data_IF_657134102134
#
_entry.id   IF_657134102134
#
_cell.length_a   1.000
_cell.length_b   1.000
_cell.length_c   1.000
_cell.angle_alpha   90.00
_cell.angle_beta   90.00
_cell.angle_gamma   90.00
#
_symmetry.space_group_name_H-M   'P 1'
#
loop_
_entity.id
_entity.type
_entity.pdbx_description
1 polymer ?
#
# COMPACT_ATOMS: atom_id res chain seq x y z
N UNK A 1 -4.15 -18.32 -9.12
CA UNK A 1 -5.33 -17.57 -10.35
C UNK A 1 -4.41 -16.49 -9.92
N UNK A 2 -4.72 -15.26 -11.16
CA UNK A 2 -4.62 -14.41 -12.05
C UNK A 2 -5.97 -13.43 -12.01
N UNK A 3 -5.96 -12.24 -11.13
CA UNK A 3 -7.32 -11.73 -10.71
C UNK A 3 -7.99 -12.36 -9.62
N UNK A 4 -7.48 -12.48 -9.09
CA UNK A 4 -8.81 -13.11 -7.77
C UNK A 4 -8.41 -11.92 -6.61
N UNK A 5 -9.55 -11.90 -5.74
CA UNK A 5 -10.24 -10.81 -4.80
C UNK A 5 -9.82 -11.39 -3.62
N UNK A 6 -8.69 -10.64 -2.83
CA UNK A 6 -8.52 -11.38 -1.53
C UNK A 6 -8.83 -10.41 -0.39
N UNK A 7 -9.90 -10.51 0.46
CA UNK A 7 -10.18 -9.82 1.52
C UNK A 7 -11.37 -8.74 1.54
N UNK A 8 -11.89 -8.72 0.30
CA UNK A 8 -12.71 -7.72 -0.02
C UNK A 8 -13.56 -7.82 0.44
N UNK A 9 -14.45 -8.85 1.29
CA UNK A 9 -15.31 -8.15 2.10
C UNK A 9 -15.48 -8.03 3.64
N UNK A 10 -13.68 -7.62 3.88
CA UNK A 10 -13.54 -7.84 5.04
C UNK A 10 -12.54 -6.34 5.33
N UNK A 11 -12.63 -5.35 3.78
CA UNK A 11 -11.91 -4.13 3.98
C UNK A 11 -10.43 -3.70 4.81
N UNK A 12 -9.80 -5.24 3.86
CA UNK A 12 -8.58 -4.55 4.76
C UNK A 12 -7.16 -3.91 4.27
N UNK A 13 -7.99 -2.87 3.41
CA UNK A 13 -6.98 -2.30 2.83
C UNK A 13 -7.33 -0.91 2.64
N UNK A 14 -6.93 -0.16 3.81
CA UNK A 14 -7.47 0.73 4.04
C UNK A 14 -6.66 1.49 5.66
N UNK A 15 -7.08 2.96 5.99
CA UNK A 15 -6.80 3.64 7.15
C UNK A 15 -5.22 4.14 6.13
N UNK A 16 -4.44 3.25 6.27
CA UNK A 16 -2.85 3.26 6.29
C UNK A 16 -1.96 2.00 5.60
N UNK A 17 -1.78 2.54 4.29
CA UNK A 17 -1.08 1.35 3.25
C UNK A 17 0.45 1.67 3.50
N UNK A 18 0.93 1.10 2.84
CA UNK A 18 2.31 0.61 1.97
C UNK A 18 2.50 0.52 0.87
N UNK A 19 3.45 1.17 -0.14
CA UNK A 19 3.39 0.60 -1.41
C UNK A 19 4.75 0.69 -2.18
N UNK A 20 5.07 0.34 -3.02
CA UNK A 20 6.48 0.87 -3.87
C UNK A 20 6.18 1.04 -5.36
N UNK A 21 6.73 2.03 -6.01
CA UNK A 21 7.03 1.93 -7.10
C UNK A 21 7.07 0.62 -8.55
N UNK A 22 6.36 0.25 -9.13
CA UNK A 22 6.54 -0.53 -9.57
C UNK A 22 6.13 -0.30 -11.09
N UNK A 23 6.06 -1.09 -11.81
CA UNK A 23 5.76 -1.03 -13.55
C UNK A 23 4.80 -2.38 -13.71
N UNK A 24 4.45 -2.50 -14.65
CA UNK A 24 3.61 -3.64 -15.11
C UNK A 24 4.53 -4.50 -16.44
N UNK A 25 4.97 -5.77 -16.50
CA UNK A 25 5.18 -6.34 -17.64
C UNK A 25 4.27 -7.52 -17.86
N UNK A 26 4.19 -7.52 -18.51
CA UNK A 26 3.12 -8.56 -18.96
C UNK A 26 1.79 -8.94 -18.41
N UNK A 27 1.12 -7.80 -17.62
CA UNK A 27 0.17 -8.31 -16.42
C UNK A 27 0.56 -8.60 -15.42
N UNK A 28 1.70 -8.23 -15.00
CA UNK A 28 2.31 -8.66 -13.43
C UNK A 28 2.95 -7.26 -13.22
N UNK A 29 2.70 -6.96 -11.54
CA UNK A 29 3.57 -5.84 -10.95
C UNK A 29 4.87 -5.93 -10.65
N UNK A 30 6.06 -5.47 -11.58
CA UNK A 30 7.24 -5.58 -11.39
C UNK A 30 7.92 -4.31 -10.42
N UNK A 31 8.45 -4.09 -9.27
CA UNK A 31 9.31 -3.19 -8.81
C UNK A 31 10.42 -2.44 -9.37
N UNK A 32 9.95 -1.32 -9.48
CA UNK A 32 11.62 -0.04 -10.50
C UNK A 32 12.59 -0.17 -9.44
N UNK A 33 12.33 -0.40 -8.15
CA UNK A 33 13.18 -0.11 -6.83
C UNK A 33 13.88 1.28 -7.15
N UNK A 34 13.22 2.11 -7.46
CA UNK A 34 13.96 3.49 -7.73
C UNK A 34 13.34 4.79 -6.81
N UNK A 35 12.63 3.85 -5.62
CA UNK A 35 12.10 4.52 -4.39
C UNK A 35 13.21 3.65 -3.19
N UNK A 36 14.24 3.29 -3.55
CA UNK A 36 14.99 2.27 -2.61
C UNK A 36 14.25 0.97 -1.82
N UNK A 37 13.25 0.81 -2.71
CA UNK A 37 12.61 -0.68 -2.54
C UNK A 37 13.58 -2.13 -2.31
N UNK A 38 13.52 -2.94 -1.70
CA UNK A 38 14.25 -3.60 -1.83
C UNK A 38 15.14 -4.69 -3.05
N UNK A 39 16.28 -4.66 -3.51
CA UNK A 39 16.04 -5.58 -4.85
C UNK A 39 15.53 -7.03 -5.18
N UNK A 40 15.63 -7.44 -4.46
CA UNK A 40 14.42 -8.98 -4.12
C UNK A 40 13.68 -8.97 -4.17
N UNK A 41 12.87 -7.89 -3.82
CA UNK A 41 10.96 -7.39 -3.55
C UNK A 41 10.50 -8.34 -4.45
N UNK A 42 9.49 -8.91 -4.02
CA UNK A 42 8.60 -10.03 -4.95
C UNK A 42 7.11 -9.30 -4.86
N UNK A 43 6.57 -8.56 -5.14
CA UNK A 43 5.27 -8.18 -5.04
C UNK A 43 3.87 -9.52 -5.22
N UNK A 44 3.30 -9.52 -4.32
CA UNK A 44 2.23 -10.88 -3.94
C UNK A 44 1.22 -10.32 -4.50
N UNK A 45 0.54 -9.21 -4.21
CA UNK A 45 -0.66 -8.35 -4.27
C UNK A 45 -1.04 -7.00 -4.49
N UNK A 46 -1.57 -6.66 -5.07
CA UNK A 46 -1.64 -4.62 -4.82
C UNK A 46 -3.47 -4.26 -4.56
N UNK A 47 -3.48 -3.42 -4.61
CA UNK A 47 -4.92 -2.96 -4.75
C UNK A 47 -4.78 -1.50 -4.73
N UNK A 48 -5.27 -0.48 -5.18
CA UNK A 48 -5.33 0.88 -5.99
C UNK A 48 -5.62 1.24 -3.98
N UNK A 49 -5.11 2.31 -4.14
CA UNK A 49 -4.83 2.85 -2.92
C UNK A 49 -3.83 4.40 -3.60
N UNK A 50 -5.14 5.86 -2.66
CA UNK A 50 -4.57 6.94 -3.59
C UNK A 50 -4.86 8.15 -2.12
N UNK A 51 -4.21 8.67 -1.78
CA UNK A 51 -3.77 10.02 -1.01
C UNK A 51 -4.76 10.98 -1.21
N UNK A 52 -5.55 11.47 -0.39
CA UNK A 52 -6.80 12.61 -0.73
C UNK A 52 -6.49 13.96 -1.01
N UNK A 53 -7.08 14.77 -2.29
CA UNK A 53 -6.78 16.43 -1.89
C UNK A 53 -7.61 17.29 -1.47
N UNK A 54 -7.19 18.09 -1.06
CA UNK A 54 -7.55 19.19 -0.60
C UNK A 54 -7.34 20.44 -0.60
N UNK A 55 -7.29 21.53 -1.40
CA UNK A 55 -6.93 22.45 -1.87
C UNK A 55 -7.62 24.03 -1.48
N UNK A 56 -7.69 24.88 -1.96
CA UNK A 56 -8.63 25.99 -1.39
C UNK A 56 -10.51 25.90 -1.99
N UNK A 57 -10.21 25.57 -3.03
CA UNK A 57 -11.88 25.44 -3.94
C UNK A 57 -11.82 23.91 -3.91
N UNK A 58 -11.78 22.50 -3.38
CA UNK A 58 -11.87 21.89 -3.12
C UNK A 58 -11.51 21.09 -2.12
N UNK A 59 -11.97 19.83 -1.91
CA UNK A 59 -11.56 19.39 -0.95
C UNK A 59 -12.23 17.99 -1.19
N UNK A 60 -11.47 16.29 -1.57
CA UNK A 60 -11.95 14.91 -1.47
C UNK A 60 -12.55 14.33 -0.10
N UNK A 61 -11.92 14.83 0.98
CA UNK A 61 -12.22 14.56 2.41
C UNK A 61 -13.37 14.21 2.98
N UNK A 62 -14.23 13.15 3.23
CA UNK A 62 -15.53 13.24 4.26
C UNK A 62 -15.03 14.03 5.40
N UNK A 63 -16.21 15.58 5.69
CA UNK A 63 -15.19 16.22 6.27
C UNK A 63 -15.47 15.58 7.81
N UNK A 64 -16.42 14.76 8.42
CA UNK A 64 -16.88 13.73 9.89
C UNK A 64 -15.98 12.86 9.87
N UNK A 65 -14.94 12.52 9.24
CA UNK A 65 -13.93 11.53 8.81
C UNK A 65 -12.61 11.75 9.03
N UNK A 66 -12.54 13.02 9.01
CA UNK A 66 -10.90 13.66 8.71
C UNK A 66 -10.73 14.64 10.06
N UNK A 67 -8.99 14.43 10.11
CA UNK A 67 -8.51 15.17 11.34
C UNK A 67 -8.74 16.80 10.60
N UNK A 68 -8.44 16.91 9.54
CA UNK A 68 -8.41 18.54 8.70
C UNK A 68 -8.92 18.65 7.71
N UNK A 69 -10.14 19.62 7.36
CA UNK A 69 -10.46 19.73 5.81
C UNK A 69 -9.50 21.25 5.50
N UNK A 70 -8.56 21.79 5.75
CA UNK A 70 -7.56 22.64 5.57
C UNK A 70 -6.69 22.31 4.65
N UNK A 71 -6.10 22.94 3.28
CA UNK A 71 -5.20 22.34 2.40
C UNK A 71 -3.46 22.72 3.28
N UNK A 72 -2.79 22.25 2.76
CA UNK A 72 -3.10 20.56 1.79
C UNK A 72 -3.45 19.67 2.04
N UNK A 73 -4.59 19.24 1.31
CA UNK A 73 -4.18 18.03 1.45
C UNK A 73 -2.99 17.09 2.08
N UNK A 74 -3.44 15.54 2.10
CA UNK A 74 -2.06 14.80 2.15
C UNK A 74 -1.11 14.19 1.00
N UNK A 75 -2.56 14.47 -0.16
CA UNK A 75 -1.59 14.54 -1.65
C UNK A 75 -0.62 15.81 -1.92
N UNK A 76 -1.06 16.71 -1.48
CA UNK A 76 -0.46 18.15 -1.72
C UNK A 76 0.81 18.00 -0.57
N UNK A 77 0.56 17.66 0.79
CA UNK A 77 1.53 17.56 1.67
C UNK A 77 2.24 16.62 1.50
N UNK A 78 2.11 15.07 0.94
CA UNK A 78 3.22 14.58 -0.08
C UNK A 78 3.84 14.97 -0.66
N UNK A 79 3.53 15.66 -2.01
CA UNK A 79 4.35 16.20 -2.56
C UNK A 79 5.25 17.18 -2.52
N UNK A 80 4.81 17.62 -1.43
CA UNK A 80 5.69 19.02 -0.96
C UNK A 80 6.90 18.27 -0.01
N UNK A 81 6.57 17.64 0.66
CA UNK A 81 7.83 16.47 1.78
C UNK A 81 8.58 15.36 0.44
N UNK A 82 8.15 14.83 -0.44
CA UNK A 82 8.98 14.65 -1.52
C UNK A 82 10.03 15.49 -2.32
N UNK A 83 9.51 16.25 -3.18
CA UNK A 83 9.91 16.74 -4.10
C UNK A 83 10.26 18.65 -3.66
N UNK A 84 9.35 18.46 -2.66
CA UNK A 84 9.95 20.59 -2.17
C UNK A 84 8.20 21.42 -2.36
N UNK A 85 7.79 20.79 -3.78
CA UNK A 85 6.08 21.73 -4.02
C UNK A 85 5.34 20.33 -4.22
N UNK A 86 4.34 21.24 -4.09
CA UNK A 86 3.22 20.91 -4.86
C UNK A 86 2.86 21.09 -6.04
N UNK A 87 3.58 21.59 -7.16
CA UNK A 87 3.43 21.58 -8.50
C UNK A 87 2.54 20.56 -9.48
N UNK A 88 1.69 20.67 -10.28
CA UNK A 88 0.69 20.14 -10.94
C UNK A 88 1.64 18.67 -11.57
N UNK A 89 2.68 18.32 -11.79
CA UNK A 89 3.66 17.20 -12.26
C UNK A 89 3.64 16.81 -11.04
N UNK A 90 3.97 17.35 -9.80
CA UNK A 90 4.65 16.38 -8.46
C UNK A 90 3.07 15.68 -7.70
N UNK A 91 2.27 16.61 -8.10
CA UNK A 91 0.85 15.97 -7.39
C UNK A 91 0.48 14.98 -8.46
N UNK A 92 0.50 15.05 -9.98
CA UNK A 92 0.25 13.93 -11.07
C UNK A 92 1.06 12.91 -10.46
N UNK A 93 2.14 12.63 -10.32
CA UNK A 93 3.04 11.74 -9.82
C UNK A 93 2.81 10.53 -8.56
N UNK A 94 2.06 11.59 -7.45
CA UNK A 94 1.34 11.27 -6.33
C UNK A 94 -0.18 10.53 -6.24
N UNK A 95 -0.78 11.07 -7.53
CA UNK A 95 -2.21 11.05 -7.48
C UNK A 95 -2.29 9.20 -7.87
N UNK A 96 -2.09 8.23 -8.27
CA UNK A 96 -2.54 7.25 -8.69
C UNK A 96 -1.41 6.51 -8.03
N UNK A 97 -1.57 5.41 -6.75
CA UNK A 97 -0.67 4.89 -5.46
C UNK A 97 -1.51 3.52 -5.87
N UNK A 98 -0.41 2.22 -4.95
CA UNK A 98 -1.23 1.19 -4.93
C UNK A 98 -0.71 0.61 -3.61
N UNK A 99 -1.93 -0.02 -2.57
CA UNK A 99 -1.15 -0.54 -1.44
C UNK A 99 -0.45 -1.95 -2.22
N UNK A 100 0.86 -2.38 -2.06
CA UNK A 100 1.56 -3.37 -2.14
C UNK A 100 2.03 -4.47 -0.98
N UNK A 101 1.48 -6.20 -1.25
CA UNK A 101 1.78 -7.01 -0.29
C UNK A 101 2.84 -7.49 -1.15
N UNK A 102 3.78 -7.83 -0.30
CA UNK A 102 5.55 -8.02 -0.80
C UNK A 102 5.92 -8.74 0.68
N UNK A 103 7.52 -9.59 -0.32
CA UNK A 103 8.42 -10.18 0.67
C UNK A 103 9.54 -9.88 -0.07
N UNK A 104 10.67 -9.73 0.85
CA UNK A 104 11.66 -9.48 0.25
C UNK A 104 13.06 -10.67 1.62
N UNK A 105 14.03 -10.28 1.11
CA UNK A 105 15.21 -10.94 2.60
C UNK A 105 15.89 -9.41 2.83
N UNK A 106 16.22 -9.81 4.78
CA UNK A 106 17.16 -8.58 5.03
C UNK A 106 18.05 -9.33 5.65
N UNK A 107 19.19 -9.72 5.35
CA UNK A 107 20.39 -10.37 6.23
C UNK A 107 20.13 -11.80 5.93
N UNK A 108 19.77 -12.52 6.83
CA UNK A 108 19.83 -14.02 7.04
C UNK A 108 18.06 -14.09 6.79
N UNK A 109 17.07 -13.28 7.08
CA UNK A 109 15.87 -13.41 7.26
C UNK A 109 15.10 -12.92 6.33
N UNK A 110 13.85 -13.55 6.29
CA UNK A 110 13.03 -13.35 4.93
C UNK A 110 12.03 -11.94 5.33
N UNK A 111 11.23 -11.22 5.12
CA UNK A 111 10.20 -10.26 5.49
C UNK A 111 8.79 -10.54 4.90
N UNK A 112 8.07 -10.24 4.82
CA UNK A 112 6.48 -10.25 4.91
C UNK A 112 6.02 -9.11 5.04
N UNK A 113 5.42 -8.62 4.23
CA UNK A 113 4.67 -7.10 4.26
C UNK A 113 3.15 -7.33 4.06
N UNK A 114 2.32 -7.09 4.78
CA UNK A 114 0.76 -7.44 4.29
C UNK A 114 0.69 -5.83 3.52
N UNK A 115 0.93 -5.28 3.62
CA UNK A 115 0.43 -3.60 3.09
C UNK A 115 -0.39 -2.83 3.38
N UNK A 116 -0.94 -3.32 4.74
CA UNK A 116 -1.85 -2.30 5.13
C UNK A 116 -2.44 -2.79 7.18
N UNK A 117 -2.59 -0.92 7.44
CA UNK A 117 -2.68 -1.71 9.36
C UNK A 117 -3.59 -2.19 8.96
N UNK A 118 -5.18 -2.34 8.08
CA UNK A 118 -6.19 -2.81 8.56
C UNK A 118 -6.23 -4.37 8.13
N UNK A 119 -5.28 -4.95 8.06
CA UNK A 119 -5.14 -6.70 7.57
C UNK A 119 -5.77 -7.39 8.63
N UNK A 120 -5.68 -7.07 9.91
CA UNK A 120 -5.54 -7.54 11.21
C UNK A 120 -7.80 -7.95 11.39
N UNK A 121 -7.79 -6.61 10.59
CA UNK A 121 -9.94 -7.22 10.41
C UNK A 121 -9.92 -8.27 10.13
N UNK A 122 -9.53 -8.84 8.78
CA UNK A 122 -9.55 -9.94 8.12
C UNK A 122 -9.77 -11.28 8.96
N UNK A 123 -8.63 -11.47 10.23
CA UNK A 123 -8.09 -12.49 10.92
C UNK A 123 -9.26 -12.82 11.75
N UNK A 124 -10.35 -12.18 11.57
CA UNK A 124 -12.10 -12.97 12.31
C UNK A 124 -12.52 -13.53 11.83
N UNK A 125 -13.38 -13.30 10.68
CA UNK A 125 -13.87 -13.76 9.16
C UNK A 125 -13.19 -14.22 8.47
N UNK A 126 -12.10 -13.66 7.58
CA UNK A 126 -11.23 -14.20 6.23
C UNK A 126 -10.80 -15.39 6.46
N UNK A 127 -11.16 -16.58 5.73
CA UNK A 127 -10.14 -17.43 5.77
C UNK A 127 -9.41 -17.83 4.59
N UNK A 128 -9.40 -16.60 3.93
CA UNK A 128 -8.38 -16.34 2.93
C UNK A 128 -7.23 -15.52 3.71
N UNK A 129 -7.60 -14.70 4.70
CA UNK A 129 -6.58 -13.73 5.55
C UNK A 129 -5.78 -14.37 6.53
N UNK A 130 -6.95 -15.50 7.13
CA UNK A 130 -6.02 -16.23 8.31
C UNK A 130 -5.13 -16.96 7.45
N UNK A 131 -5.38 -17.77 5.99
CA UNK A 131 -4.47 -18.75 5.58
C UNK A 131 -3.59 -18.19 4.97
N UNK A 132 -3.31 -16.81 4.58
CA UNK A 132 -2.34 -15.97 4.33
C UNK A 132 -1.32 -16.24 5.40
N UNK A 133 -1.97 -15.76 6.41
CA UNK A 133 -1.33 -15.39 7.40
C UNK A 133 -0.08 -16.42 8.67
N UNK A 134 -1.56 -17.86 8.87
CA UNK A 134 -1.04 -19.11 9.20
C UNK A 134 0.55 -19.42 7.93
N UNK A 135 0.03 -19.41 6.64
CA UNK A 135 1.34 -19.90 5.99
C UNK A 135 2.52 -18.85 6.25
N UNK A 136 2.17 -17.77 5.85
CA UNK A 136 3.62 -16.79 6.82
C UNK A 136 4.18 -17.35 7.94
N UNK A 137 3.02 -17.58 9.19
CA UNK A 137 4.10 -17.10 10.26
C UNK A 137 4.33 -19.16 10.43
N UNK A 138 3.61 -19.81 9.76
CA UNK A 138 4.41 -21.58 9.56
C UNK A 138 5.73 -21.42 9.34
N UNK A 139 5.85 -21.10 7.95
CA UNK A 139 7.28 -20.73 7.19
C UNK A 139 7.96 -19.86 7.82
N UNK A 140 8.20 -18.69 8.49
CA UNK A 140 9.19 -18.35 8.81
C UNK A 140 9.19 -18.61 10.51
N UNK A 141 8.58 -18.85 11.48
CA UNK A 141 8.46 -19.83 12.53
C UNK A 141 9.13 -21.26 12.67
N UNK A 142 9.31 -21.95 11.55
CA UNK A 142 9.62 -23.57 11.47
C UNK A 142 11.25 -22.97 11.27
N UNK A 143 11.73 -22.33 11.10
CA UNK A 143 13.35 -21.68 11.30
C UNK A 143 14.21 -21.63 12.71
N UNK A 144 13.39 -22.17 13.92
CA UNK A 144 13.97 -22.17 15.45
C UNK A 144 14.63 -23.12 15.44
#
# INVERSE_FOLDING_TARGET
RYGDLLGLGSYIVAYEVDGCEFTLRNGLPIPTHADSTPDDLTILATSPARLLSVTPTYSEVPSALWASTEPPGDLEGMAIGLFGDHSAENVARLAHGNAVMASFTRGKGTVFNAGSADWAYGLDADRLVQRVTENVVRKLGASG
#
